data_IF_605763716970
#
_entry.id   IF_605763716970
#
_cell.length_a   1.000
_cell.length_b   1.000
_cell.length_c   1.000
_cell.angle_alpha   90.00
_cell.angle_beta   90.00
_cell.angle_gamma   90.00
#
_symmetry.space_group_name_H-M   'P 1'
#
loop_
_entity.id
_entity.type
_entity.pdbx_description
1 polymer ?
#
# COMPACT_ATOMS: atom_id res chain seq x y z
N UNK A 1 -14.63 22.13 -3.89
CA UNK A 1 -15.35 20.75 -3.43
C UNK A 1 -17.40 20.64 -3.55
N UNK A 2 -17.43 22.02 -2.76
CA UNK A 2 -18.82 22.17 -2.07
C UNK A 2 -19.76 22.09 -3.86
N UNK A 3 -19.29 23.00 -4.53
CA UNK A 3 -19.77 23.24 -5.86
C UNK A 3 -20.12 21.62 -6.63
N UNK A 4 -19.08 20.87 -6.65
CA UNK A 4 -18.99 19.92 -7.37
C UNK A 4 -19.73 18.78 -6.53
N UNK A 5 -19.61 18.69 -5.85
CA UNK A 5 -20.53 17.60 -4.41
C UNK A 5 -22.12 18.06 -4.97
N UNK A 6 -22.14 19.29 -5.04
CA UNK A 6 -23.79 19.82 -4.36
C UNK A 6 -24.44 19.50 -6.21
N UNK A 7 -23.57 19.80 -7.83
CA UNK A 7 -23.68 19.80 -8.96
C UNK A 7 -24.26 18.15 -8.97
N UNK A 8 -23.51 17.09 -8.18
CA UNK A 8 -23.81 15.58 -8.15
C UNK A 8 -22.69 14.95 -8.82
N UNK A 9 -21.23 15.87 -9.20
CA UNK A 9 -20.30 15.57 -10.48
C UNK A 9 -19.34 14.45 -9.46
N UNK A 10 -18.98 14.94 -8.27
CA UNK A 10 -18.09 13.95 -7.39
C UNK A 10 -19.11 13.50 -6.34
N UNK A 11 -18.71 12.42 -5.55
CA UNK A 11 -19.60 12.06 -4.42
C UNK A 11 -19.02 11.92 -3.52
N UNK A 12 -17.48 11.98 -3.48
CA UNK A 12 -16.32 11.42 -2.68
C UNK A 12 -15.13 12.79 -2.57
N UNK A 13 -14.53 12.79 -1.92
CA UNK A 13 -13.05 13.88 -2.16
C UNK A 13 -12.18 12.75 -1.17
N UNK A 14 -10.76 12.71 -1.46
CA UNK A 14 -9.57 12.54 -0.60
C UNK A 14 -8.60 13.70 -1.19
N UNK A 15 -7.11 13.04 -0.37
CA UNK A 15 -6.43 13.34 -0.21
C UNK A 15 -4.74 12.48 -1.21
N UNK A 16 -3.85 13.24 -1.39
CA UNK A 16 -2.52 12.40 -2.12
C UNK A 16 -1.19 12.72 -1.05
N UNK A 17 -0.71 12.14 -0.64
CA UNK A 17 1.00 12.21 0.14
C UNK A 17 0.70 13.44 1.15
N UNK A 18 -0.33 13.29 2.19
CA UNK A 18 -0.96 14.21 2.76
C UNK A 18 -0.50 13.14 4.17
N UNK A 19 -0.02 13.90 5.22
CA UNK A 19 0.61 13.34 6.82
C UNK A 19 -0.81 13.97 7.03
N UNK A 20 -1.15 13.61 8.51
CA UNK A 20 -2.09 13.77 9.63
C UNK A 20 -2.07 15.36 9.75
N UNK A 21 -1.12 16.31 10.11
CA UNK A 21 -1.27 18.12 10.20
C UNK A 21 -1.95 18.25 8.87
N UNK A 22 -1.72 17.85 8.01
CA UNK A 22 -1.78 18.71 6.59
C UNK A 22 -3.10 17.85 6.29
N UNK A 23 -3.67 16.92 6.49
CA UNK A 23 -4.72 16.60 6.07
C UNK A 23 -6.02 17.38 7.64
N UNK A 24 -5.35 17.85 8.66
CA UNK A 24 -6.38 18.30 9.85
C UNK A 24 -6.46 20.04 9.18
N UNK A 25 -5.23 20.65 9.06
CA UNK A 25 -5.02 21.72 8.21
C UNK A 25 -6.20 22.01 6.92
N UNK A 26 -6.23 21.31 6.66
CA UNK A 26 -7.21 20.86 4.98
C UNK A 26 -8.50 20.82 5.34
N UNK A 27 -8.85 20.20 6.35
CA UNK A 27 -10.16 20.79 7.11
C UNK A 27 -11.08 21.71 7.83
N UNK A 28 -10.16 22.47 8.11
CA UNK A 28 -10.00 23.81 8.41
C UNK A 28 -10.90 24.77 7.35
N UNK A 29 -10.80 24.66 6.31
CA UNK A 29 -11.04 25.08 5.17
C UNK A 29 -12.21 24.48 4.25
N UNK A 30 -12.16 22.75 4.26
CA UNK A 30 -12.81 21.88 3.55
C UNK A 30 -14.25 21.09 4.63
N UNK A 31 -15.31 21.58 4.27
CA UNK A 31 -16.29 20.76 5.28
C UNK A 31 -16.76 19.61 4.48
N UNK A 32 -16.38 19.16 3.41
CA UNK A 32 -16.46 18.11 2.63
C UNK A 32 -15.86 16.70 3.52
N UNK A 33 -16.08 15.82 3.66
CA UNK A 33 -15.42 14.54 4.20
C UNK A 33 -14.32 14.33 3.00
N UNK A 34 -12.90 13.99 4.09
CA UNK A 34 -11.94 13.44 3.10
C UNK A 34 -12.29 12.23 3.82
N UNK A 35 -12.20 11.24 2.41
CA UNK A 35 -12.56 9.93 2.84
C UNK A 35 -11.09 8.91 1.85
N UNK A 36 -10.33 9.44 1.26
CA UNK A 36 -9.10 8.80 0.85
C UNK A 36 -7.72 9.70 1.01
N UNK A 37 -6.61 8.90 1.07
CA UNK A 37 -5.35 9.16 1.18
C UNK A 37 -3.94 8.35 0.19
N UNK A 38 -4.38 9.25 -0.80
CA UNK A 38 -3.45 8.04 -1.69
C UNK A 38 -1.97 7.85 -1.42
N UNK A 39 -1.31 6.99 -1.05
CA UNK A 39 0.36 7.14 -0.47
C UNK A 39 0.93 6.08 -1.39
N UNK A 40 1.95 6.18 -1.30
CA UNK A 40 3.14 4.90 -2.03
C UNK A 40 3.19 3.85 -0.87
N UNK A 41 2.93 2.62 -1.33
CA UNK A 41 3.04 2.02 -0.31
C UNK A 41 2.65 -0.42 -1.03
N UNK A 42 3.84 -0.89 -0.76
CA UNK A 42 4.28 -2.13 -1.36
C UNK A 42 5.44 -2.47 -0.89
N UNK A 43 6.28 -3.52 -1.27
CA UNK A 43 6.76 -4.57 -0.81
C UNK A 43 8.56 -3.67 -1.05
N UNK A 44 8.65 -2.61 -2.02
CA UNK A 44 9.55 -2.24 -1.64
C UNK A 44 9.33 -0.95 -1.37
N UNK A 45 8.46 -0.36 -0.63
CA UNK A 45 8.14 1.27 0.00
C UNK A 45 7.09 0.80 1.36
N UNK A 46 7.52 0.56 2.30
CA UNK A 46 7.40 -0.30 3.45
C UNK A 46 7.33 0.89 4.64
N UNK A 47 7.24 2.13 4.99
CA UNK A 47 7.46 3.41 5.80
C UNK A 47 6.55 3.42 6.57
N UNK A 48 5.23 3.21 5.73
CA UNK A 48 4.01 3.66 6.63
C UNK A 48 3.75 2.89 7.75
N UNK A 49 4.14 1.65 7.38
CA UNK A 49 3.86 0.86 8.77
C UNK A 49 4.83 -0.06 9.32
N UNK A 50 6.37 0.45 9.43
CA UNK A 50 7.69 0.28 9.63
C UNK A 50 7.89 0.73 11.20
N UNK A 51 7.27 1.31 11.52
CA UNK A 51 7.44 2.31 12.75
C UNK A 51 6.17 1.11 13.31
N UNK A 52 5.06 1.12 13.25
CA UNK A 52 4.41 -0.21 13.92
C UNK A 52 4.82 -1.36 14.22
N UNK A 53 5.49 -1.61 13.53
CA UNK A 53 6.23 -3.19 13.65
C UNK A 53 7.48 -3.07 14.74
N UNK A 54 8.20 -1.84 14.77
CA UNK A 54 9.40 -1.06 15.69
C UNK A 54 8.80 -0.50 16.87
N UNK A 55 8.06 -0.85 17.19
CA UNK A 55 7.63 0.09 18.03
C UNK A 55 8.61 -0.56 19.38
N UNK A 56 9.24 0.74 20.07
CA UNK A 56 10.04 1.03 21.15
C UNK A 56 11.45 0.34 21.06
N UNK A 57 11.72 0.15 19.67
CA UNK A 57 12.87 -0.40 19.22
C UNK A 57 13.75 0.98 19.38
N UNK A 58 15.40 0.82 18.93
CA UNK A 58 16.41 1.52 18.73
C UNK A 58 16.57 1.47 17.46
N UNK A 59 16.14 0.65 16.06
CA UNK A 59 16.59 0.50 14.54
C UNK A 59 16.10 1.79 13.98
N UNK A 60 16.65 1.99 12.33
CA UNK A 60 15.65 2.35 11.97
C UNK A 60 14.53 2.52 11.20
N UNK A 61 13.95 1.09 11.18
CA UNK A 61 12.67 1.14 11.05
C UNK A 61 11.96 1.49 12.25
N UNK A 62 12.24 1.99 12.84
CA UNK A 62 11.63 2.70 14.32
C UNK A 62 11.31 4.25 14.06
N UNK A 63 11.68 4.63 13.16
CA UNK A 63 11.61 6.37 12.64
C UNK A 63 10.25 6.47 12.19
N UNK A 64 9.73 7.34 13.32
CA UNK A 64 8.42 7.56 12.01
C UNK A 64 8.33 8.85 11.59
N UNK A 65 8.20 8.60 10.02
CA UNK A 65 8.66 9.20 8.91
C UNK A 65 7.54 10.40 8.27
N UNK A 66 5.87 9.69 8.67
CA UNK A 66 4.61 10.37 7.98
C UNK A 66 3.58 10.70 9.12
N UNK A 67 4.19 10.62 10.42
CA UNK A 67 3.63 11.24 11.50
C UNK A 67 2.29 10.46 12.17
N UNK A 68 2.66 9.36 11.18
CA UNK A 68 1.43 7.77 11.98
C UNK A 68 -0.35 7.89 11.02
N UNK A 69 0.79 8.56 9.64
CA UNK A 69 -0.19 8.44 8.82
C UNK A 69 -1.56 7.00 9.01
N UNK A 70 -0.72 5.85 9.03
CA UNK A 70 -1.56 4.66 9.03
C UNK A 70 -2.61 4.54 9.90
N UNK A 71 -2.29 5.25 11.30
CA UNK A 71 -2.91 4.94 12.67
C UNK A 71 -4.31 5.84 12.49
N UNK A 72 -3.83 7.05 12.21
CA UNK A 72 -4.46 8.22 12.01
C UNK A 72 -5.99 7.98 10.71
N UNK A 73 -5.25 7.41 9.42
CA UNK A 73 -6.41 7.05 9.00
C UNK A 73 -7.73 6.58 8.64
N UNK A 74 -6.41 4.88 9.64
CA UNK A 74 -7.54 4.01 10.61
C UNK A 74 -8.73 4.50 11.23
N UNK A 75 -8.56 5.68 12.54
CA UNK A 75 -9.08 6.10 13.53
C UNK A 75 -10.25 6.80 12.82
N UNK A 76 -9.54 8.00 11.54
CA UNK A 76 -10.58 8.28 10.69
C UNK A 76 -11.47 8.07 9.80
N UNK A 77 -11.35 6.66 9.71
CA UNK A 77 -12.04 5.73 8.40
C UNK A 77 -11.34 6.15 7.45
N UNK A 78 -10.72 6.67 6.78
CA UNK A 78 -10.15 7.45 5.69
C UNK A 78 -9.61 6.10 4.97
N UNK A 79 -10.00 5.56 3.74
CA UNK A 79 -9.08 4.58 3.02
C UNK A 79 -7.98 5.14 2.59
N UNK A 80 -6.68 4.08 2.62
CA UNK A 80 -5.28 4.30 2.31
C UNK A 80 -5.27 3.60 0.86
N UNK A 81 -5.42 4.46 -0.47
CA UNK A 81 -4.93 4.36 -1.63
C UNK A 81 -3.57 3.46 -1.91
N UNK A 82 -3.41 2.27 -2.26
CA UNK A 82 -1.56 2.26 -2.06
C UNK A 82 -1.16 2.79 -4.09
N UNK A 83 -0.67 3.93 -4.26
CA UNK A 83 -0.45 3.63 -5.60
C UNK A 83 1.18 3.33 -5.61
N UNK A 84 1.40 2.92 -6.86
CA UNK A 84 3.07 2.30 -7.29
C UNK A 84 3.13 1.01 -6.39
N UNK A 85 2.41 0.20 -6.49
CA UNK A 85 2.23 -0.70 -5.52
C UNK A 85 3.42 -1.83 -6.13
N UNK A 86 3.97 -2.03 -7.29
CA UNK A 86 5.20 -2.23 -7.50
C UNK A 86 6.72 -1.75 -7.75
N UNK A 87 6.46 -0.71 -7.67
CA UNK A 87 7.87 0.42 -7.85
C UNK A 87 8.73 0.16 -6.66
N UNK A 88 9.85 0.26 -7.12
CA UNK A 88 11.02 0.68 -5.90
C UNK A 88 11.88 1.76 -6.45
N UNK A 89 12.47 2.69 -5.34
CA UNK A 89 12.72 3.70 -5.50
C UNK A 89 11.76 5.13 -5.95
N UNK A 90 12.02 6.14 -6.38
CA UNK A 90 11.46 7.30 -7.05
C UNK A 90 11.11 6.88 -8.68
N UNK A 91 10.71 6.19 -9.22
CA UNK A 91 10.16 5.96 -10.22
C UNK A 91 11.63 5.06 -11.22
N UNK A 92 11.95 4.41 -10.40
CA UNK A 92 13.48 3.85 -10.43
C UNK A 92 13.05 2.44 -11.20
N UNK A 93 12.14 1.87 -11.66
CA UNK A 93 11.34 0.58 -12.13
C UNK A 93 10.55 -0.06 -10.96
N UNK A 94 10.27 -1.33 -11.53
CA UNK A 94 9.33 -2.65 -11.17
C UNK A 94 10.19 -3.47 -10.54
N UNK A 95 10.37 -4.17 -9.40
CA UNK A 95 10.75 -4.99 -8.52
C UNK A 95 9.89 -6.61 -9.31
N UNK A 96 9.03 -6.56 -9.31
CA UNK A 96 8.49 -7.86 -9.84
C UNK A 96 8.93 -8.37 -11.37
N UNK A 97 10.00 -9.37 -10.85
CA UNK A 97 11.09 -9.56 -11.80
C UNK A 97 12.02 -9.29 -12.21
N UNK A 98 12.50 -8.54 -11.71
CA UNK A 98 13.69 -7.15 -11.95
C UNK A 98 14.83 -8.55 -10.88
N UNK A 99 15.91 -8.25 -11.73
CA UNK A 99 17.02 -9.28 -11.29
C UNK A 99 18.03 -8.54 -10.17
N UNK A 100 17.71 -7.54 -9.92
CA UNK A 100 18.14 -6.37 -8.85
C UNK A 100 17.79 -6.89 -7.19
N UNK A 101 16.17 -7.46 -7.44
CA UNK A 101 15.14 -8.04 -6.07
C UNK A 101 15.28 -9.90 -5.80
N UNK A 102 16.64 -10.95 -6.36
CA UNK A 102 16.58 -12.38 -6.61
C UNK A 102 15.25 -12.94 -5.42
N UNK A 103 15.86 -12.58 -3.77
CA UNK A 103 15.14 -13.32 -3.00
C UNK A 103 13.80 -12.94 -3.15
N UNK A 104 13.39 -11.81 -3.43
CA UNK A 104 12.01 -11.21 -3.21
C UNK A 104 11.26 -12.15 -4.36
N UNK A 105 11.72 -11.98 -5.90
CA UNK A 105 11.05 -12.45 -6.49
C UNK A 105 10.86 -14.38 -6.49
N UNK A 106 12.26 -15.10 -6.01
CA UNK A 106 11.77 -16.22 -5.44
C UNK A 106 10.56 -16.82 -4.49
N UNK A 107 10.84 -15.66 -3.77
CA UNK A 107 9.27 -16.00 -2.84
C UNK A 107 8.28 -15.67 -3.51
N UNK A 108 8.22 -14.56 -4.12
CA UNK A 108 6.60 -14.21 -4.88
C UNK A 108 6.55 -15.56 -5.47
N UNK A 109 7.29 -15.79 -6.94
CA UNK A 109 7.18 -17.11 -7.56
C UNK A 109 7.37 -18.38 -6.88
N UNK A 110 7.05 -18.47 -5.46
CA UNK A 110 6.85 -19.98 -4.94
C UNK A 110 5.34 -19.79 -4.10
N UNK A 111 5.22 -18.43 -4.04
CA UNK A 111 3.81 -18.50 -3.28
C UNK A 111 2.96 -18.11 -4.76
N UNK A 112 3.02 -17.64 -5.61
CA UNK A 112 2.19 -17.63 -7.28
C UNK A 112 2.27 -19.25 -7.44
N UNK A 113 3.05 -19.67 -7.32
CA UNK A 113 2.66 -21.40 -7.64
C UNK A 113 1.66 -21.83 -6.33
N UNK A 114 2.03 -21.69 -5.04
CA UNK A 114 1.09 -22.25 -4.28
C UNK A 114 -0.25 -21.72 -4.47
N UNK A 115 -0.52 -20.49 -4.72
CA UNK A 115 -1.80 -19.94 -5.23
C UNK A 115 -2.56 -19.86 -6.09
N UNK A 116 -1.80 -20.56 -7.10
CA UNK A 116 -2.23 -20.32 -8.33
C UNK A 116 -2.60 -19.21 -9.14
N UNK A 117 -1.31 -18.27 -9.01
CA UNK A 117 -2.10 -17.25 -9.24
C UNK A 117 -0.54 -16.51 -10.09
N UNK A 118 -0.06 -15.40 -10.28
CA UNK A 118 1.00 -14.59 -10.85
C UNK A 118 2.08 -13.76 -9.43
N UNK A 119 3.04 -13.74 -9.74
CA UNK A 119 4.08 -12.93 -8.85
C UNK A 119 3.50 -11.63 -8.57
N UNK A 120 3.09 -10.69 -9.89
CA UNK A 120 1.92 -9.66 -9.72
C UNK A 120 0.72 -9.64 -8.65
N UNK A 121 0.23 -10.70 -8.79
CA UNK A 121 -0.98 -10.95 -7.85
C UNK A 121 -0.53 -11.16 -6.17
N UNK A 122 0.53 -11.95 -6.31
CA UNK A 122 0.90 -12.12 -4.51
C UNK A 122 1.06 -10.94 -4.14
N UNK A 123 1.94 -9.90 -4.99
CA UNK A 123 2.53 -8.76 -4.11
C UNK A 123 1.26 -7.68 -3.96
N UNK A 124 -0.09 -8.02 -4.91
CA UNK A 124 -0.95 -7.42 -4.20
C UNK A 124 -1.99 -7.76 -3.35
N UNK A 125 -1.67 -9.15 -3.23
CA UNK A 125 -2.52 -9.94 -2.09
C UNK A 125 -1.56 -9.99 -0.89
N UNK A 126 -0.58 -9.47 -0.99
CA UNK A 126 0.02 -9.02 0.14
C UNK A 126 -0.58 -7.43 1.06
N UNK A 127 -0.71 -6.38 0.18
CA UNK A 127 -1.06 -5.21 -0.08
C UNK A 127 -2.31 -5.64 0.93
N UNK A 128 -3.34 -6.09 0.28
CA UNK A 128 -4.82 -6.55 0.55
C UNK A 128 -4.54 -7.13 1.65
N UNK A 129 -3.95 -8.04 2.23
CA UNK A 129 -3.76 -8.79 3.66
C UNK A 129 -3.22 -7.51 4.69
N UNK A 130 -3.13 -6.58 4.13
CA UNK A 130 -2.75 -5.43 5.75
C UNK A 130 -4.69 -5.24 6.30
N UNK A 131 -4.62 -5.31 7.50
CA UNK A 131 -5.66 -5.20 7.98
C UNK A 131 -6.15 -4.04 8.06
N UNK A 132 -5.36 -2.88 7.58
CA UNK A 132 -6.35 -1.10 7.32
C UNK A 132 -7.35 -1.21 6.02
N UNK A 133 -7.36 -2.20 5.61
CA UNK A 133 -8.42 -2.49 4.49
C UNK A 133 -7.78 -1.35 2.97
N UNK A 134 -6.80 -1.47 2.79
CA UNK A 134 -5.91 -0.71 1.66
C UNK A 134 -5.69 -1.19 0.30
N UNK A 135 -6.56 -0.16 -0.28
CA UNK A 135 -6.96 -0.55 -1.77
C UNK A 135 -5.91 -0.52 -2.59
N UNK A 136 -5.05 -0.93 -3.12
CA UNK A 136 -4.57 -0.94 -4.49
C UNK A 136 -4.66 -0.42 -5.47
N UNK A 137 -3.80 0.52 -5.96
CA UNK A 137 -3.96 1.11 -7.20
C UNK A 137 -2.94 0.55 -8.31
N UNK A 138 -3.70 0.09 -9.46
CA UNK A 138 -2.81 -0.27 -10.65
C UNK A 138 -2.49 0.47 -11.73
N UNK A 139 -1.55 0.69 -12.11
CA UNK A 139 -1.06 1.68 -13.12
C UNK A 139 -1.09 1.02 -14.53
N UNK A 140 -1.65 0.30 -14.96
CA UNK A 140 -2.01 -0.57 -16.12
C UNK A 140 -3.16 -0.91 -16.81
N UNK A 141 -3.02 -0.65 -18.51
CA UNK A 141 -3.88 -0.68 -18.99
C UNK A 141 -3.65 -2.11 -20.09
N UNK A 142 -2.99 -2.78 -19.95
CA UNK A 142 -3.38 -4.45 -20.13
C UNK A 142 -4.09 -5.15 -19.35
N UNK A 143 -5.21 -5.80 -20.50
CA UNK A 143 -6.03 -6.69 -19.43
C UNK A 143 -5.74 -7.15 -19.02
N UNK A 144 -5.00 -8.35 -19.51
CA UNK A 144 -4.30 -9.78 -18.85
C UNK A 144 -3.99 -9.38 -17.51
N UNK A 145 -3.21 -8.22 -17.45
CA UNK A 145 -2.87 -8.24 -15.95
C UNK A 145 -4.01 -7.54 -15.00
N UNK A 146 -4.60 -6.89 -15.67
CA UNK A 146 -5.77 -6.50 -14.89
C UNK A 146 -6.55 -7.57 -14.55
N UNK A 147 -7.06 -8.69 -15.21
CA UNK A 147 -7.49 -9.97 -15.21
C UNK A 147 -6.98 -10.58 -14.00
N UNK A 148 -5.42 -10.64 -14.06
CA UNK A 148 -4.57 -11.39 -13.14
C UNK A 148 -4.61 -10.72 -11.88
N UNK A 149 -4.62 -9.33 -11.39
CA UNK A 149 -4.79 -8.44 -10.33
C UNK A 149 -6.01 -9.17 -9.70
N UNK A 150 -7.03 -9.22 -10.42
CA UNK A 150 -7.93 -8.90 -10.06
C UNK A 150 -8.42 -10.68 -9.44
N UNK A 151 -8.09 -11.61 -10.21
CA UNK A 151 -8.26 -12.86 -9.71
C UNK A 151 -7.34 -13.00 -8.90
N UNK A 152 -6.57 -12.31 -8.11
CA UNK A 152 -5.43 -12.36 -7.02
C UNK A 152 -6.03 -11.70 -5.74
N UNK A 153 -7.47 -10.81 -5.88
CA UNK A 153 -7.84 -10.07 -4.61
C UNK A 153 -8.30 -10.83 -4.20
N UNK A 154 -8.70 -12.13 -4.20
CA UNK A 154 -9.20 -13.38 -3.05
C UNK A 154 -8.23 -14.12 -2.14
N UNK A 155 -6.91 -14.00 -2.82
CA UNK A 155 -6.10 -14.57 -2.09
C UNK A 155 -5.74 -14.04 -0.61
N UNK A 156 -5.84 -14.81 0.36
CA UNK A 156 -5.55 -14.26 1.99
C UNK A 156 -3.93 -14.95 2.20
N UNK A 157 -3.07 -14.30 2.02
CA UNK A 157 -2.15 -15.11 2.19
C UNK A 157 -2.03 -15.46 4.11
N UNK A 158 -1.17 -15.65 4.56
CA UNK A 158 -0.99 -16.82 5.77
C UNK A 158 -0.48 -15.40 6.60
N UNK A 159 -0.25 -15.58 7.93
CA UNK A 159 0.33 -14.26 8.72
C UNK A 159 2.02 -14.49 8.40
N UNK A 160 2.62 -15.70 8.26
CA UNK A 160 3.83 -15.94 8.42
C UNK A 160 4.39 -15.65 7.10
N UNK A 161 3.37 -16.00 6.21
CA UNK A 161 4.03 -15.88 4.24
C UNK A 161 3.91 -13.97 4.33
N UNK A 162 3.43 -13.42 4.78
CA UNK A 162 3.37 -12.00 4.65
C UNK A 162 4.25 -11.20 5.38
N UNK A 163 4.85 -12.42 6.67
CA UNK A 163 6.11 -11.70 7.04
C UNK A 163 7.11 -12.11 6.00
N UNK A 164 7.11 -13.03 5.80
CA UNK A 164 8.25 -14.11 4.69
C UNK A 164 8.68 -12.70 3.72
N UNK A 165 7.96 -12.72 2.67
CA UNK A 165 7.40 -11.53 1.57
C UNK A 165 7.95 -10.19 2.22
N UNK A 166 7.66 -10.02 3.42
CA UNK A 166 8.43 -8.73 3.97
C UNK A 166 10.11 -8.46 4.21
N UNK A 167 10.27 -9.80 4.57
CA UNK A 167 11.76 -10.37 4.80
C UNK A 167 12.50 -10.24 3.72
N UNK A 168 12.23 -11.00 2.81
CA UNK A 168 12.56 -11.36 1.42
C UNK A 168 12.41 -9.56 0.59
N UNK A 169 12.00 -8.80 1.01
CA UNK A 169 12.19 -7.20 0.51
C UNK A 169 13.39 -6.37 1.00
N UNK A 170 13.99 -7.13 1.88
CA UNK A 170 15.31 -6.55 2.49
C UNK A 170 14.50 -5.89 3.75
N UNK A 171 13.44 -6.26 4.33
CA UNK A 171 13.37 -5.72 5.63
C UNK A 171 13.44 -6.42 6.69
N UNK A 172 13.51 -5.80 7.77
CA UNK A 172 14.29 -6.35 9.19
C UNK A 172 12.94 -6.59 10.24
N UNK A 173 12.72 -7.12 10.91
CA UNK A 173 11.79 -7.36 11.70
C UNK A 173 12.94 -7.44 13.14
N UNK A 174 12.14 -6.71 14.27
CA UNK A 174 12.60 -7.11 15.67
C UNK A 174 13.18 -8.19 16.22
#
# INVERSE_FOLDING_TARGET
FYELEKSGKVRYFGVSNQNPGQVELLKTAVKEPLLFNQLQFGLKHTGMIDAGIHVNMSDEGSFVHDNGILEYSRINKMTIQAWSPFQYGFFEGVFVGNEKFPDLNKKLEFYAEKYNSTPTGIAVAWINRHPANIQTIIGTMTLSRIEEIAAASDIVLERAEWYDLYMAAGNILP
#
